data_IF_773421784375
#
_entry.id   IF_773421784375
#
_cell.length_a   1.000
_cell.length_b   1.000
_cell.length_c   1.000
_cell.angle_alpha   90.00
_cell.angle_beta   90.00
_cell.angle_gamma   90.00
#
_symmetry.space_group_name_H-M   'P 1'
#
loop_
_entity.id
_entity.type
_entity.pdbx_description
1 polymer ?
#
# COMPACT_ATOMS: atom_id res chain seq x y z
N UNK A 1 25.26 15.68 6.14
CA UNK A 1 25.13 15.84 4.97
C UNK A 1 23.53 15.88 4.85
N UNK A 2 22.53 16.34 5.00
CA UNK A 2 21.51 16.20 5.17
C UNK A 2 20.71 16.00 3.35
N UNK A 3 20.70 14.63 2.78
CA UNK A 3 20.35 14.53 0.71
C UNK A 3 18.57 14.94 1.25
N UNK A 4 18.38 16.16 0.75
CA UNK A 4 17.13 15.96 0.43
C UNK A 4 17.36 15.94 -1.32
N UNK A 5 16.78 14.39 -1.36
CA UNK A 5 16.58 14.17 -2.36
C UNK A 5 15.36 14.29 -3.20
N UNK A 6 15.47 15.84 -4.05
CA UNK A 6 14.56 16.19 -4.84
C UNK A 6 13.95 14.97 -5.22
N UNK A 7 12.58 15.20 -4.76
CA UNK A 7 11.39 13.68 -5.18
C UNK A 7 10.74 13.99 -7.15
N UNK A 8 12.26 13.97 -7.81
CA UNK A 8 11.86 13.45 -8.88
C UNK A 8 10.77 12.25 -8.73
N UNK A 9 9.24 12.96 -9.71
CA UNK A 9 8.44 11.43 -9.92
C UNK A 9 9.02 10.31 -10.09
N UNK A 10 9.86 9.21 -9.04
CA UNK A 10 10.40 8.32 -9.78
C UNK A 10 9.20 7.25 -9.99
N UNK A 11 9.19 6.47 -11.67
CA UNK A 11 8.67 5.63 -12.43
C UNK A 11 9.36 4.57 -12.10
N UNK A 12 8.37 3.72 -11.32
CA UNK A 12 8.51 2.31 -11.36
C UNK A 12 7.95 1.14 -11.30
N UNK A 13 7.93 -0.21 -12.07
CA UNK A 13 7.28 -0.96 -12.88
C UNK A 13 6.67 -1.84 -11.67
N UNK A 14 5.24 -2.00 -11.73
CA UNK A 14 4.67 -2.38 -10.01
C UNK A 14 5.38 -3.61 -10.07
N UNK A 15 5.33 -4.75 -11.06
CA UNK A 15 5.63 -6.19 -11.00
C UNK A 15 6.76 -6.39 -10.53
N UNK A 16 7.78 -5.13 -10.65
CA UNK A 16 9.05 -4.93 -9.89
C UNK A 16 9.36 -4.88 -8.80
N UNK A 17 8.06 -4.17 -7.80
CA UNK A 17 7.95 -3.94 -6.31
C UNK A 17 8.21 -5.34 -5.49
N UNK A 18 9.20 -5.61 -4.81
CA UNK A 18 8.91 -6.23 -3.96
C UNK A 18 8.41 -6.75 -2.76
N UNK A 19 8.14 -5.07 -1.93
CA UNK A 19 7.90 -5.08 -0.80
C UNK A 19 7.69 -3.61 -0.49
N UNK A 20 6.48 -3.25 -0.17
CA UNK A 20 5.91 -2.09 0.13
C UNK A 20 5.59 -1.89 1.86
N UNK A 21 6.18 -1.20 2.62
CA UNK A 21 5.86 -0.95 4.15
C UNK A 21 5.00 0.36 4.21
N UNK A 22 4.29 0.40 5.00
CA UNK A 22 2.93 1.47 4.89
C UNK A 22 2.50 1.60 6.75
N UNK A 23 2.60 3.37 6.69
CA UNK A 23 2.56 3.57 7.99
C UNK A 23 1.35 4.25 8.29
N UNK A 24 0.51 4.44 9.57
CA UNK A 24 -0.72 4.90 9.98
C UNK A 24 -0.19 6.12 9.39
N UNK A 25 -0.69 7.45 9.93
CA UNK A 25 -0.80 8.55 9.80
C UNK A 25 -0.28 9.14 8.59
N UNK A 26 0.88 8.75 7.72
CA UNK A 26 1.28 9.17 6.93
C UNK A 26 0.32 8.42 5.43
N UNK A 27 1.28 9.54 4.26
CA UNK A 27 -0.08 9.93 3.02
C UNK A 27 0.82 9.11 2.19
N UNK A 28 -0.07 8.55 1.10
CA UNK A 28 0.86 8.53 -0.07
C UNK A 28 1.61 9.51 -1.17
N UNK A 29 2.73 9.36 -1.78
CA UNK A 29 2.66 10.42 -2.82
C UNK A 29 1.35 10.50 -4.17
N UNK A 30 1.64 11.66 -4.69
CA UNK A 30 1.06 12.02 -5.81
C UNK A 30 0.88 13.27 -6.55
N UNK A 31 0.71 12.68 -7.86
CA UNK A 31 1.45 13.55 -9.12
C UNK A 31 -0.54 13.97 -9.70
N UNK A 32 -0.98 12.86 -9.94
CA UNK A 32 -2.03 12.97 -11.03
C UNK A 32 -3.14 12.85 -9.88
N UNK A 33 -3.69 12.62 -9.26
CA UNK A 33 -4.89 12.17 -7.88
C UNK A 33 -4.15 12.99 -6.67
N UNK A 34 -5.15 12.83 -5.56
CA UNK A 34 -5.05 13.70 -4.42
C UNK A 34 -4.11 12.58 -3.69
N UNK A 35 -3.13 12.91 -2.70
CA UNK A 35 -2.18 11.92 -1.64
C UNK A 35 -3.55 11.46 -0.74
N UNK A 36 -3.77 9.67 -0.82
CA UNK A 36 -4.29 9.22 0.69
C UNK A 36 -4.04 8.46 1.41
N UNK A 37 -4.31 8.19 2.57
CA UNK A 37 -3.61 7.81 3.66
C UNK A 37 -2.92 6.27 3.14
N UNK A 38 -1.65 6.17 3.48
CA UNK A 38 -1.49 4.87 3.00
C UNK A 38 -2.27 3.89 3.92
N UNK A 39 -2.50 3.76 4.67
CA UNK A 39 -3.15 2.38 5.32
C UNK A 39 -4.64 3.36 5.76
N UNK A 40 -5.53 2.16 5.45
CA UNK A 40 -7.27 2.46 5.47
C UNK A 40 -7.66 1.60 6.07
N UNK A 41 -8.48 1.43 7.17
CA UNK A 41 -9.08 0.89 7.64
C UNK A 41 -10.95 0.96 6.45
N UNK A 42 -11.38 0.01 6.09
CA UNK A 42 -12.95 0.45 5.29
C UNK A 42 -13.27 -0.63 5.97
N UNK A 43 -13.51 -1.36 6.94
CA UNK A 43 -14.38 -1.97 7.24
C UNK A 43 -14.15 -3.14 8.56
N UNK A 44 -14.76 -4.26 8.89
CA UNK A 44 -14.78 -5.71 9.17
C UNK A 44 -14.89 -5.57 10.75
N UNK A 45 -15.32 -6.46 11.41
CA UNK A 45 -15.35 -7.08 12.61
C UNK A 45 -15.02 -6.33 13.96
N UNK A 46 -13.45 -6.15 13.81
CA UNK A 46 -12.53 -5.83 14.83
C UNK A 46 -12.34 -4.81 14.61
N UNK A 47 -12.25 -3.59 13.49
CA UNK A 47 -12.14 -2.30 13.42
C UNK A 47 -11.81 -1.08 14.42
N UNK A 48 -13.05 -1.63 15.73
CA UNK A 48 -12.86 -0.32 16.51
C UNK A 48 -11.64 -0.40 17.36
N UNK A 49 -11.15 -1.82 17.49
CA UNK A 49 -9.67 -2.51 18.41
C UNK A 49 -8.36 -2.53 17.72
N UNK A 50 -8.59 -2.87 15.74
CA UNK A 50 -7.57 -3.94 15.28
C UNK A 50 -7.28 -3.30 14.38
N UNK A 51 -6.44 -1.50 14.90
CA UNK A 51 -5.94 -0.79 13.50
C UNK A 51 -4.38 -1.42 13.51
N UNK A 52 -3.54 -1.80 12.90
CA UNK A 52 -1.93 -1.66 13.04
C UNK A 52 -1.69 -0.23 12.94
N UNK A 53 -0.08 -0.11 13.40
CA UNK A 53 0.64 1.17 13.36
C UNK A 53 1.24 1.10 11.75
N UNK A 54 1.35 -0.51 11.17
CA UNK A 54 2.64 -0.76 10.50
C UNK A 54 2.04 -1.61 9.45
N UNK A 55 1.97 -2.03 7.88
CA UNK A 55 1.36 -2.54 7.09
C UNK A 55 2.58 -2.68 6.66
N UNK A 56 3.34 -4.37 6.11
CA UNK A 56 4.40 -4.81 5.66
C UNK A 56 3.40 -5.55 4.19
N UNK A 57 3.36 -5.33 2.94
CA UNK A 57 2.89 -6.40 1.75
C UNK A 57 4.32 -6.56 1.15
N UNK A 58 4.41 -7.61 0.84
CA UNK A 58 4.98 -8.54 0.26
C UNK A 58 4.65 -8.92 -1.51
N UNK A 59 5.10 -8.66 -2.75
CA UNK A 59 4.91 -9.25 -3.65
C UNK A 59 5.00 -11.00 -3.91
N UNK A 60 4.01 -11.43 -3.93
CA UNK A 60 4.44 -13.20 -4.45
C UNK A 60 4.64 -13.25 -5.87
N UNK A 61 4.52 -12.78 -6.09
CA UNK A 61 4.03 -12.90 -8.01
C UNK A 61 2.85 -12.10 -8.59
N UNK A 62 2.43 -12.97 -10.32
CA UNK A 62 1.43 -12.20 -10.60
C UNK A 62 0.45 -13.58 -10.43
N UNK A 63 -1.03 -13.67 -10.75
CA UNK A 63 -2.28 -13.94 -10.92
C UNK A 63 -2.06 -14.93 -12.40
N UNK A 64 -1.26 -14.00 -13.43
CA UNK A 64 -1.71 -13.88 -14.77
C UNK A 64 -1.59 -12.57 -15.16
N UNK A 65 -2.35 -11.18 -14.24
CA UNK A 65 -2.66 -10.10 -14.87
C UNK A 65 -2.46 -9.31 -13.47
N UNK A 66 -2.40 -9.24 -12.75
CA UNK A 66 -2.04 -8.95 -11.24
C UNK A 66 -1.66 -8.94 -10.51
N UNK A 67 -0.67 -8.12 -9.39
CA UNK A 67 0.37 -8.37 -8.78
C UNK A 67 -0.14 -9.15 -7.35
N UNK A 68 0.06 -10.64 -6.62
CA UNK A 68 -0.43 -10.70 -5.63
C UNK A 68 0.31 -10.59 -4.29
N UNK A 69 -0.46 -9.88 -3.46
CA UNK A 69 0.32 -8.90 -2.16
C UNK A 69 -0.34 -9.93 -1.31
N UNK A 70 0.70 -10.62 -0.22
CA UNK A 70 0.42 -10.63 1.16
C UNK A 70 1.22 -9.66 2.12
N UNK A 71 0.13 -9.47 2.85
CA UNK A 71 0.29 -8.51 4.15
C UNK A 71 0.31 -9.05 4.97
N UNK A 72 1.75 -8.15 6.37
CA UNK A 72 1.76 -8.22 7.14
C UNK A 72 1.67 -7.56 7.89
N UNK A 73 1.29 -7.59 9.38
CA UNK A 73 0.68 -6.37 10.36
C UNK A 73 1.07 -7.09 11.70
N UNK A 74 1.34 -6.38 12.89
CA UNK A 74 1.07 -6.78 14.38
C UNK A 74 -0.73 -6.57 14.88
N UNK A 75 -1.15 -7.55 14.91
CA UNK A 75 -2.41 -7.66 15.45
C UNK A 75 -2.91 -8.49 16.63
N UNK A 76 -4.15 -7.56 17.12
CA UNK A 76 -4.60 -8.83 18.04
C UNK A 76 -4.44 -9.98 18.41
N UNK A 77 -4.07 -11.00 19.25
CA UNK A 77 -4.12 -12.39 18.83
C UNK A 77 -5.34 -13.36 18.35
N UNK A 78 -6.19 -12.51 18.63
CA UNK A 78 -7.36 -12.83 17.98
C UNK A 78 -8.34 -12.42 16.93
N UNK A 79 -7.25 -11.72 16.33
CA UNK A 79 -7.95 -10.45 14.84
C UNK A 79 -6.91 -11.47 13.65
N UNK A 80 -7.45 -11.32 12.29
CA UNK A 80 -6.94 -11.36 10.94
C UNK A 80 -7.01 -10.57 10.67
N UNK A 81 -6.38 -10.26 8.89
CA UNK A 81 -6.97 -9.73 7.82
C UNK A 81 -7.93 -10.45 7.10
N UNK A 82 -9.32 -10.24 6.93
CA UNK A 82 -10.11 -10.66 6.04
C UNK A 82 -9.82 -10.75 4.58
N UNK A 83 -10.07 -9.62 4.36
CA UNK A 83 -9.86 -8.38 2.87
C UNK A 83 -8.54 -7.40 3.09
N UNK A 84 -8.36 -7.75 2.53
CA UNK A 84 -6.66 -6.66 1.28
C UNK A 84 -7.34 -6.10 0.63
N UNK A 85 -6.68 -4.88 0.54
CA UNK A 85 -6.52 -4.43 -1.47
C UNK A 85 -5.29 -3.22 -1.49
N UNK A 86 -4.28 -3.74 -2.10
CA UNK A 86 -3.32 -3.18 -2.55
C UNK A 86 -3.71 -1.81 -3.24
N UNK A 87 -3.45 -0.70 -3.27
CA UNK A 87 -3.68 0.16 -4.75
C UNK A 87 -2.58 1.26 -5.03
N UNK A 88 -1.92 1.23 -5.69
CA UNK A 88 -1.15 2.87 -6.32
C UNK A 88 -1.48 3.41 -7.58
N UNK A 89 -0.82 4.87 -7.65
CA UNK A 89 -0.88 5.87 -8.51
C UNK A 89 -0.44 4.57 -10.31
N UNK A 90 -0.99 4.67 -10.93
CA UNK A 90 -0.16 4.81 -12.10
C UNK A 90 -0.20 5.87 -12.59
N UNK A 91 1.21 5.55 -13.41
CA UNK A 91 2.33 6.56 -13.24
C UNK A 91 1.74 7.73 -14.69
N UNK A 92 1.92 7.22 -15.83
CA UNK A 92 1.16 8.29 -17.09
C UNK A 92 -0.82 7.54 -17.01
N UNK A 93 -1.30 6.52 -16.36
CA UNK A 93 -2.60 6.57 -16.73
C UNK A 93 -3.13 5.56 -15.58
N UNK A 94 -4.15 5.51 -15.41
CA UNK A 94 -4.92 4.72 -14.06
C UNK A 94 -4.37 3.01 -13.85
N UNK A 95 -3.77 2.50 -15.01
CA UNK A 95 -3.42 1.32 -15.32
C UNK A 95 -2.31 0.72 -16.12
N UNK A 96 -1.42 2.00 -15.58
CA UNK A 96 -0.17 1.71 -16.02
C UNK A 96 0.30 0.86 -15.70
N UNK A 97 1.33 0.08 -16.15
CA UNK A 97 2.22 -1.10 -15.47
C UNK A 97 3.19 -0.55 -14.48
N UNK A 98 3.83 0.73 -14.72
CA UNK A 98 4.37 1.88 -14.13
C UNK A 98 3.26 2.33 -13.12
N UNK A 99 4.36 2.93 -11.48
CA UNK A 99 3.37 3.24 -11.02
C UNK A 99 4.41 4.43 -10.53
N UNK A 100 4.32 5.72 -9.71
CA UNK A 100 4.83 6.55 -8.90
C UNK A 100 5.02 5.98 -7.60
N UNK A 101 6.51 6.05 -7.54
CA UNK A 101 7.35 5.73 -6.35
C UNK A 101 6.58 6.65 -4.92
N UNK A 102 6.02 5.87 -4.03
CA UNK A 102 5.11 6.30 -2.85
C UNK A 102 4.47 6.13 -2.78
N UNK A 103 3.12 5.89 -4.02
CA UNK A 103 1.98 5.86 -4.10
C UNK A 103 0.98 5.10 -3.84
N UNK A 104 1.66 3.82 -3.22
CA UNK A 104 1.09 2.48 -2.94
C UNK A 104 0.00 2.67 -1.52
N UNK A 105 -1.32 2.29 -1.08
CA UNK A 105 -1.59 2.33 -0.09
C UNK A 105 -2.68 1.25 0.13
N UNK A 106 -2.86 0.33 1.34
CA UNK A 106 -3.61 -0.42 1.37
C UNK A 106 -4.93 -0.82 2.04
N UNK A 107 -6.03 -0.68 1.32
CA UNK A 107 -7.44 -0.76 2.10
C UNK A 107 -7.57 -1.92 2.89
N UNK A 108 -7.99 -2.40 4.05
CA UNK A 108 -7.88 -3.90 4.96
C UNK A 108 -9.29 -3.62 5.70
N UNK A 109 -9.68 -4.97 6.31
CA UNK A 109 -10.73 -5.04 7.05
C UNK A 109 -10.07 -6.28 7.83
N UNK A 110 -10.26 -5.87 9.31
CA UNK A 110 -9.73 -6.44 10.18
C UNK A 110 -11.11 -7.14 11.04
N UNK A 111 -10.81 -8.71 11.06
CA UNK A 111 -11.95 -9.80 11.53
C UNK A 111 -11.44 -10.30 12.94
#
# INVERSE_FOLDING_TARGET
MIFFFSAYAQKVRLKDVATITLHRDEFTTARRSQAIPQLKCVGGSAKAHAQPRVVQCYNRGLDGHDVQWECKAELPKDVEFGRIRVSCEGYDYPEDPFILKGSCGVGFWPL
#
